data_IF_291426969818
#
_entry.id   IF_291426969818
#
_cell.length_a   1.000
_cell.length_b   1.000
_cell.length_c   1.000
_cell.angle_alpha   90.00
_cell.angle_beta   90.00
_cell.angle_gamma   90.00
#
_symmetry.space_group_name_H-M   'P 1'
#
loop_
_entity.id
_entity.type
_entity.pdbx_description
1 polymer ?
#
# COMPACT_ATOMS: atom_id res chain seq x y z
N UNK A 1 15.96 -26.02 -14.97
CA UNK A 1 15.19 -24.53 -14.32
C UNK A 1 16.07 -23.30 -13.86
N UNK A 2 17.30 -23.81 -13.87
CA UNK A 2 18.25 -22.52 -13.07
C UNK A 2 17.99 -21.38 -14.60
N UNK A 3 18.51 -22.08 -15.86
CA UNK A 3 19.01 -21.04 -16.82
C UNK A 3 17.74 -20.15 -17.58
N UNK A 4 16.19 -20.34 -17.20
CA UNK A 4 14.98 -19.65 -17.50
C UNK A 4 15.57 -18.56 -16.42
N UNK A 5 15.59 -18.53 -15.19
CA UNK A 5 15.59 -17.75 -13.91
C UNK A 5 16.54 -16.31 -14.62
N UNK A 6 18.15 -16.80 -14.70
CA UNK A 6 18.77 -16.25 -15.03
C UNK A 6 18.83 -15.35 -16.66
N UNK A 7 17.66 -15.57 -17.31
CA UNK A 7 17.40 -14.87 -18.59
C UNK A 7 16.22 -13.84 -18.20
N UNK A 8 15.36 -13.79 -17.59
CA UNK A 8 14.27 -12.87 -17.24
C UNK A 8 15.69 -12.13 -15.78
N UNK A 9 16.56 -12.31 -15.47
CA UNK A 9 17.04 -11.33 -14.52
C UNK A 9 18.06 -10.63 -15.19
N UNK A 10 18.61 -11.36 -17.00
CA UNK A 10 19.08 -10.13 -17.57
C UNK A 10 18.57 -9.69 -18.14
N UNK A 11 17.01 -9.68 -18.64
CA UNK A 11 16.57 -8.73 -19.31
C UNK A 11 15.59 -8.21 -18.59
N UNK A 12 15.24 -8.27 -17.26
CA UNK A 12 15.18 -7.22 -16.17
C UNK A 12 15.90 -5.95 -16.07
N UNK A 13 17.44 -6.32 -15.87
CA UNK A 13 18.76 -5.36 -15.83
C UNK A 13 19.01 -4.87 -17.18
N UNK A 14 18.97 -5.69 -18.00
CA UNK A 14 18.79 -4.78 -19.60
C UNK A 14 17.95 -3.80 -19.78
N UNK A 15 16.49 -4.09 -19.74
CA UNK A 15 15.68 -3.40 -19.15
C UNK A 15 15.64 -1.50 -18.28
N UNK A 16 16.65 -2.00 -17.53
CA UNK A 16 17.09 -0.93 -16.30
C UNK A 16 17.81 -0.09 -17.04
N UNK A 17 18.81 -0.25 -17.80
CA UNK A 17 20.20 0.03 -18.29
C UNK A 17 19.79 0.69 -19.44
N UNK A 18 18.42 0.86 -19.93
CA UNK A 18 18.32 1.19 -21.27
C UNK A 18 17.46 2.46 -21.14
N UNK A 19 17.18 2.76 -19.84
CA UNK A 19 16.78 4.54 -18.90
C UNK A 19 17.93 5.21 -18.87
N UNK A 20 18.83 4.89 -18.90
CA UNK A 20 20.27 6.02 -19.00
C UNK A 20 20.29 7.11 -20.10
N UNK A 21 20.05 8.45 -19.42
CA UNK A 21 19.35 9.59 -19.87
C UNK A 21 21.17 9.91 -20.70
N UNK A 22 20.73 11.31 -22.12
CA UNK A 22 21.98 11.16 -22.72
C UNK A 22 22.34 12.65 -21.97
N UNK A 23 23.23 13.16 -22.53
CA UNK A 23 24.31 14.79 -21.80
C UNK A 23 22.82 15.15 -21.43
N UNK A 24 23.94 15.22 -20.37
CA UNK A 24 22.95 16.67 -19.19
C UNK A 24 23.51 18.27 -20.02
N UNK A 25 22.08 18.71 -20.78
CA UNK A 25 21.94 20.21 -20.93
C UNK A 25 21.41 20.80 -19.80
N UNK A 26 21.76 21.64 -18.98
CA UNK A 26 21.70 22.62 -17.98
C UNK A 26 19.93 22.85 -18.20
N UNK A 27 19.04 21.58 -18.09
CA UNK A 27 17.65 22.27 -18.25
C UNK A 27 17.01 22.29 -16.66
N UNK A 28 16.36 23.49 -16.38
CA UNK A 28 15.91 23.27 -15.44
C UNK A 28 15.30 22.02 -14.47
N UNK A 29 15.72 21.66 -13.12
CA UNK A 29 15.57 19.95 -12.13
C UNK A 29 14.05 20.28 -12.78
N UNK A 30 13.74 19.16 -13.73
CA UNK A 30 12.58 18.64 -14.16
C UNK A 30 12.15 18.08 -12.85
N UNK A 31 12.57 17.56 -11.58
CA UNK A 31 12.24 16.98 -10.45
C UNK A 31 11.68 17.91 -9.11
N UNK A 32 11.85 19.11 -9.82
CA UNK A 32 11.07 20.67 -8.52
C UNK A 32 9.56 20.74 -9.02
N UNK A 33 8.93 20.05 -9.94
CA UNK A 33 7.57 19.52 -10.34
C UNK A 33 7.10 18.23 -9.83
N UNK A 34 5.96 17.94 -9.94
CA UNK A 34 5.18 16.80 -9.55
C UNK A 34 5.31 15.96 -10.99
N UNK A 35 5.75 15.28 -11.18
CA UNK A 35 5.53 14.23 -12.16
C UNK A 35 4.34 14.29 -12.96
N UNK A 36 3.98 14.02 -14.26
CA UNK A 36 3.05 14.59 -14.86
C UNK A 36 1.80 13.16 -14.47
N UNK A 37 2.41 12.36 -14.66
CA UNK A 37 0.94 11.56 -14.33
C UNK A 37 0.07 11.55 -12.15
N UNK A 38 1.57 12.64 -11.74
CA UNK A 38 1.15 12.83 -10.58
C UNK A 38 0.43 14.32 -10.60
N UNK A 39 0.77 14.98 -11.38
CA UNK A 39 -0.12 16.16 -11.22
C UNK A 39 -1.88 15.91 -11.47
N UNK A 40 -2.77 16.63 -10.35
CA UNK A 40 -4.53 16.91 -10.39
C UNK A 40 -4.46 15.13 -10.14
N UNK A 41 -3.24 14.13 -9.37
CA UNK A 41 -4.27 13.18 -8.80
C UNK A 41 -3.90 13.60 -7.81
N UNK A 42 -4.98 12.87 -6.79
CA UNK A 42 -5.47 13.29 -5.39
C UNK A 42 -5.35 11.88 -4.77
N UNK A 43 -5.54 11.93 -3.20
CA UNK A 43 -5.61 10.65 -2.64
C UNK A 43 -6.11 11.61 -1.34
N UNK A 44 -7.04 10.63 -0.16
CA UNK A 44 -7.62 10.76 0.58
C UNK A 44 -8.55 9.60 2.10
N UNK A 45 -8.38 10.31 2.83
CA UNK A 45 -9.30 9.51 4.35
C UNK A 45 -10.46 9.90 4.07
N UNK A 46 -11.78 8.97 4.53
CA UNK A 46 -13.19 9.42 5.06
C UNK A 46 -13.37 8.25 5.82
N UNK A 47 -14.41 8.75 6.81
CA UNK A 47 -14.16 7.93 7.89
C UNK A 47 -15.78 8.07 8.28
N UNK A 48 -16.69 6.59 8.51
CA UNK A 48 -18.24 7.04 8.38
C UNK A 48 -18.52 5.61 9.01
N UNK A 49 -19.84 5.15 8.47
CA UNK A 49 -21.03 4.28 8.80
C UNK A 49 -20.76 2.79 7.52
N UNK A 50 -20.32 2.06 8.34
CA UNK A 50 -20.86 1.10 7.09
C UNK A 50 -22.06 0.39 7.32
N UNK A 51 -22.88 -0.11 6.96
CA UNK A 51 -24.21 -1.26 6.94
C UNK A 51 -23.72 -2.58 6.15
N UNK A 52 -23.58 -3.36 6.46
CA UNK A 52 -23.66 -4.78 6.38
C UNK A 52 -23.99 -5.72 6.95
N UNK A 53 -25.38 -6.16 7.21
CA UNK A 53 -26.05 -6.87 8.05
C UNK A 53 -25.85 -8.49 7.79
N UNK A 54 -24.38 -8.60 8.88
CA UNK A 54 -24.00 -10.47 9.16
C UNK A 54 -25.19 -10.71 10.06
N UNK A 55 -25.49 -12.11 9.99
CA UNK A 55 -26.62 -12.59 10.41
C UNK A 55 -26.56 -13.98 10.58
N UNK A 56 -26.93 -15.48 11.21
CA UNK A 56 -27.17 -16.16 11.01
C UNK A 56 -27.40 -16.52 9.43
N UNK A 57 -27.64 -15.99 8.25
CA UNK A 57 -28.09 -16.38 7.46
C UNK A 57 -26.97 -16.61 6.57
N UNK A 58 -25.46 -16.08 6.61
CA UNK A 58 -24.01 -16.32 6.06
C UNK A 58 -23.23 -17.22 6.73
N UNK A 59 -24.37 -18.41 7.69
CA UNK A 59 -23.54 -19.63 8.09
C UNK A 59 -23.19 -20.78 6.81
N UNK A 60 -22.86 -21.63 7.16
CA UNK A 60 -23.71 -22.91 6.50
C UNK A 60 -24.33 -23.59 7.07
N UNK A 61 -25.44 -24.14 6.48
CA UNK A 61 -25.82 -25.80 6.64
C UNK A 61 -26.00 -26.27 8.38
N UNK A 62 -26.63 -26.20 9.40
CA UNK A 62 -26.13 -26.71 10.83
C UNK A 62 -25.21 -26.07 11.48
N UNK A 63 -24.89 -24.58 10.95
CA UNK A 63 -24.24 -23.19 11.85
C UNK A 63 -25.20 -22.51 12.36
N UNK A 64 -25.38 -22.10 13.65
CA UNK A 64 -26.23 -20.68 14.56
C UNK A 64 -25.01 -20.34 15.60
N UNK A 65 -24.62 -19.17 15.59
CA UNK A 65 -24.57 -18.29 16.50
C UNK A 65 -25.88 -17.82 17.59
N UNK A 66 -25.41 -18.09 18.69
CA UNK A 66 -26.33 -17.03 19.65
C UNK A 66 -26.59 -15.58 19.48
N UNK A 67 -25.50 -14.65 19.25
CA UNK A 67 -24.97 -13.58 18.57
C UNK A 67 -24.26 -13.26 17.49
N UNK A 68 -24.93 -12.35 16.93
CA UNK A 68 -23.79 -11.57 16.08
C UNK A 68 -23.73 -10.16 16.16
N UNK A 69 -21.75 -9.84 16.28
CA UNK A 69 -21.83 -8.41 16.54
C UNK A 69 -21.42 -7.85 15.40
N UNK A 70 -21.97 -6.94 15.11
CA UNK A 70 -21.44 -5.59 13.61
C UNK A 70 -21.05 -4.53 13.88
N UNK A 71 -19.67 -4.67 13.47
CA UNK A 71 -19.31 -3.02 13.62
C UNK A 71 -19.97 -1.98 12.56
N UNK A 72 -20.09 -0.86 13.06
CA UNK A 72 -20.73 -0.02 11.57
C UNK A 72 -19.05 1.25 11.71
N UNK A 73 -18.59 1.38 12.17
CA UNK A 73 -17.51 2.42 12.45
C UNK A 73 -16.21 1.55 11.13
N UNK A 74 -16.38 3.12 10.12
CA UNK A 74 -15.09 1.89 8.69
C UNK A 74 -14.36 3.24 8.18
N UNK A 75 -13.67 2.64 7.45
CA UNK A 75 -12.48 4.21 7.00
C UNK A 75 -12.85 3.25 5.29
N UNK A 76 -12.65 4.53 4.65
CA UNK A 76 -12.22 4.25 3.19
C UNK A 76 -11.42 5.33 3.10
N UNK A 77 -10.07 4.99 2.61
CA UNK A 77 -8.95 5.14 2.09
C UNK A 77 -8.72 5.24 0.81
N UNK A 78 -8.49 6.60 0.00
CA UNK A 78 -8.79 6.85 -1.34
C UNK A 78 -6.77 6.64 -1.94
N UNK A 79 -6.68 5.68 -2.21
CA UNK A 79 -4.94 5.18 -2.67
C UNK A 79 -4.55 6.09 -3.36
N UNK A 80 -5.36 6.26 -4.61
CA UNK A 80 -5.20 7.35 -5.46
C UNK A 80 -6.50 7.42 -6.63
N UNK A 81 -6.17 8.91 -6.42
CA UNK A 81 -7.72 9.35 -7.70
C UNK A 81 -6.91 10.08 -8.82
N UNK A 82 -6.84 10.15 -9.89
CA UNK A 82 -7.01 11.32 -11.29
C UNK A 82 -7.99 12.01 -11.82
N UNK A 83 -7.86 13.13 -11.58
CA UNK A 83 -9.02 13.90 -12.10
C UNK A 83 -8.37 14.10 -13.48
N UNK A 84 -9.01 13.68 -14.90
CA UNK A 84 -8.87 14.05 -15.88
C UNK A 84 -9.30 15.14 -16.81
N UNK A 85 -10.26 15.73 -16.02
CA UNK A 85 -10.91 17.22 -16.19
C UNK A 85 -11.95 17.62 -14.98
N UNK A 86 -12.32 18.79 -15.37
CA UNK A 86 -12.92 19.36 -14.18
C UNK A 86 -14.28 18.49 -13.80
N UNK A 87 -14.84 17.45 -15.22
CA UNK A 87 -16.27 16.56 -14.55
C UNK A 87 -15.59 15.05 -14.48
N UNK A 88 -14.77 15.08 -14.86
CA UNK A 88 -14.63 13.19 -14.77
C UNK A 88 -13.13 13.21 -13.99
N UNK A 89 -13.14 11.57 -12.99
CA UNK A 89 -11.73 11.04 -12.62
C UNK A 89 -12.22 10.14 -12.19
N UNK A 90 -10.78 9.11 -12.42
CA UNK A 90 -10.89 7.73 -11.83
C UNK A 90 -9.93 7.53 -10.43
N UNK A 91 -10.22 6.42 -9.64
CA UNK A 91 -9.98 6.60 -8.25
C UNK A 91 -9.88 5.14 -8.11
N UNK A 92 -8.87 4.55 -7.20
CA UNK A 92 -8.77 3.60 -6.42
C UNK A 92 -8.41 3.73 -5.26
N UNK A 93 -9.89 2.74 -4.55
CA UNK A 93 -9.83 2.86 -3.26
C UNK A 93 -10.22 1.74 -2.13
N UNK A 94 -9.75 1.82 -0.77
CA UNK A 94 -10.02 0.75 -0.03
C UNK A 94 -10.74 1.04 1.29
N UNK A 95 -12.01 -0.05 1.60
CA UNK A 95 -12.50 0.43 2.73
C UNK A 95 -12.24 -1.04 3.24
N UNK A 96 -12.48 -0.84 4.55
CA UNK A 96 -13.17 -1.55 5.92
C UNK A 96 -13.74 -1.18 7.05
N UNK A 97 -14.25 -1.89 7.67
CA UNK A 97 -14.78 -1.65 9.08
C UNK A 97 -13.43 -1.39 9.85
N UNK A 98 -13.40 -0.87 11.41
CA UNK A 98 -12.28 -0.75 12.42
C UNK A 98 -12.04 -1.93 13.52
N UNK A 99 -13.34 -2.36 13.26
CA UNK A 99 -13.38 -3.82 14.31
C UNK A 99 -14.27 -4.34 13.30
N UNK A 100 -13.52 -5.99 13.25
CA UNK A 100 -14.40 -7.24 12.90
C UNK A 100 -15.84 -7.51 13.28
N UNK A 101 -16.37 -8.24 12.53
CA UNK A 101 -17.55 -8.94 12.96
C UNK A 101 -17.55 -10.05 13.86
N UNK A 102 -17.88 -10.38 15.12
CA UNK A 102 -17.63 -11.34 15.76
C UNK A 102 -19.50 -12.06 15.75
N UNK A 103 -19.37 -13.68 16.01
CA UNK A 103 -20.00 -14.96 15.98
C UNK A 103 -20.04 -15.67 17.47
N UNK A 104 -20.68 -15.14 18.60
CA UNK A 104 -20.46 -15.84 19.26
C UNK A 104 -21.79 -16.63 19.69
N UNK A 105 -20.68 -18.22 20.79
CA UNK A 105 -21.18 -19.14 21.07
C UNK A 105 -21.94 -19.77 19.58
N UNK A 106 -21.36 -20.16 19.03
CA UNK A 106 -21.54 -21.10 17.50
C UNK A 106 -21.63 -22.41 18.39
N UNK A 107 -23.14 -23.28 17.86
CA UNK A 107 -23.14 -24.27 18.46
C UNK A 107 -23.01 -25.31 19.71
N UNK A 108 -22.61 -23.72 20.89
CA UNK A 108 -22.23 -24.26 21.86
C UNK A 108 -20.95 -24.38 22.34
N UNK A 109 -20.14 -23.93 20.86
CA UNK A 109 -18.72 -23.23 21.35
C UNK A 109 -18.73 -21.91 22.14
N UNK A 110 -18.56 -21.96 22.88
CA UNK A 110 -17.74 -20.32 23.61
C UNK A 110 -17.46 -19.67 23.39
N UNK A 111 -16.12 -20.01 22.47
CA UNK A 111 -15.12 -19.17 21.75
C UNK A 111 -16.05 -18.35 20.65
N UNK A 112 -15.32 -16.80 20.76
CA UNK A 112 -15.62 -16.03 19.53
C UNK A 112 -14.66 -15.27 18.36
N UNK A 113 -16.19 -15.83 17.18
CA UNK A 113 -14.97 -15.89 15.96
C UNK A 113 -15.20 -15.05 14.85
N UNK A 114 -13.97 -13.96 14.76
CA UNK A 114 -13.63 -13.37 14.09
C UNK A 114 -14.19 -12.95 12.23
N UNK A 115 -14.94 -12.33 11.78
CA UNK A 115 -14.82 -12.51 10.55
C UNK A 115 -14.77 -10.90 9.98
N UNK A 116 -13.61 -11.20 9.20
CA UNK A 116 -13.17 -9.89 8.62
C UNK A 116 -13.44 -9.50 7.31
N UNK A 117 -13.78 -8.21 6.77
CA UNK A 117 -13.83 -8.06 5.08
C UNK A 117 -13.48 -6.49 4.84
N UNK A 118 -13.04 -6.53 3.85
CA UNK A 118 -12.37 -5.42 3.02
C UNK A 118 -12.98 -5.24 1.74
N UNK A 119 -13.53 -4.45 1.10
CA UNK A 119 -13.84 -3.68 -0.39
C UNK A 119 -12.56 -2.84 -1.13
N UNK A 120 -12.38 -3.30 -1.68
CA UNK A 120 -11.26 -2.29 -2.66
C UNK A 120 -12.24 -2.00 -3.87
N UNK A 121 -12.01 -1.15 -4.75
CA UNK A 121 -12.91 -0.69 -5.82
C UNK A 121 -11.90 0.35 -6.46
N UNK A 122 -12.13 0.28 -8.14
CA UNK A 122 -11.63 1.01 -8.95
C UNK A 122 -12.92 1.70 -9.58
N UNK A 123 -13.12 3.01 -9.84
CA UNK A 123 -14.29 3.75 -9.71
C UNK A 123 -13.94 5.03 -10.98
N UNK A 124 -14.55 5.03 -11.53
CA UNK A 124 -15.00 6.45 -12.67
C UNK A 124 -15.90 7.45 -11.83
N UNK A 125 -15.31 8.37 -11.48
CA UNK A 125 -15.85 9.56 -10.86
C UNK A 125 -16.58 10.60 -12.44
N UNK A 126 -18.17 11.08 -12.10
CA UNK A 126 -18.77 11.90 -12.87
C UNK A 126 -18.65 12.93 -11.55
N UNK A 127 -18.26 14.35 -12.08
CA UNK A 127 -18.61 15.24 -10.76
C UNK A 127 -19.26 16.69 -11.70
N UNK A 128 -20.26 17.40 -11.71
CA UNK A 128 -21.15 18.56 -11.74
C UNK A 128 -20.97 19.69 -10.61
N UNK A 129 -19.97 20.73 -11.07
CA UNK A 129 -20.03 22.21 -10.22
C UNK A 129 -21.38 22.50 -9.83
N UNK A 130 -22.10 22.71 -8.59
CA UNK A 130 -23.08 23.28 -8.62
C UNK A 130 -23.06 24.88 -8.18
N UNK A 131 -21.41 25.42 -7.76
CA UNK A 131 -21.35 26.94 -7.19
C UNK A 131 -19.64 26.42 -7.64
N UNK A 132 -18.66 27.47 -7.14
CA UNK A 132 -17.53 27.98 -7.47
C UNK A 132 -16.68 26.78 -6.28
N UNK A 133 -17.66 26.52 -5.55
CA UNK A 133 -16.98 25.86 -4.28
C UNK A 133 -17.81 24.12 -3.94
N UNK A 134 -18.64 23.90 -4.46
CA UNK A 134 -19.83 22.75 -4.35
C UNK A 134 -19.85 22.27 -5.92
N UNK A 135 -19.31 20.68 -5.73
CA UNK A 135 -20.20 20.61 -6.48
C UNK A 135 -20.77 19.05 -5.98
N UNK A 136 -21.33 18.46 -6.48
CA UNK A 136 -22.20 16.85 -6.64
C UNK A 136 -21.59 15.84 -7.74
N UNK A 137 -21.40 14.54 -7.68
CA UNK A 137 -20.76 13.78 -8.04
C UNK A 137 -21.63 12.30 -7.77
N UNK A 138 -21.46 11.44 -8.72
CA UNK A 138 -21.54 10.13 -9.20
C UNK A 138 -20.44 9.26 -9.35
N UNK A 139 -20.20 8.42 -9.02
CA UNK A 139 -19.25 6.98 -8.99
C UNK A 139 -19.97 5.76 -8.95
N UNK A 140 -19.54 4.84 -10.32
CA UNK A 140 -19.79 3.56 -10.64
C UNK A 140 -18.43 2.84 -11.20
N UNK A 141 -18.13 1.53 -10.55
CA UNK A 141 -17.16 0.80 -11.27
C UNK A 141 -17.11 -0.52 -10.65
N UNK A 142 -15.86 -1.14 -10.24
CA UNK A 142 -15.47 -2.70 -10.37
C UNK A 142 -15.34 -2.37 -8.72
N UNK A 143 -15.56 -3.25 -7.75
CA UNK A 143 -15.17 -3.76 -6.75
C UNK A 143 -15.02 -5.20 -6.55
N UNK A 144 -13.81 -5.47 -5.47
CA UNK A 144 -13.78 -6.84 -4.96
C UNK A 144 -13.95 -6.99 -3.54
N UNK A 145 -15.20 -7.31 -3.24
CA UNK A 145 -15.21 -8.08 -1.76
C UNK A 145 -14.40 -9.50 -1.21
N UNK A 146 -13.47 -9.15 -0.38
CA UNK A 146 -13.26 -10.17 0.35
C UNK A 146 -13.35 -10.36 1.90
N UNK A 147 -13.71 -11.60 1.69
CA UNK A 147 -13.96 -12.24 3.30
C UNK A 147 -13.23 -13.06 4.22
N UNK A 148 -12.89 -13.41 5.03
CA UNK A 148 -12.14 -14.67 6.00
C UNK A 148 -13.37 -14.94 6.88
N UNK A 149 -13.88 -16.10 7.05
CA UNK A 149 -14.48 -16.91 7.39
C UNK A 149 -13.81 -17.44 8.47
N UNK A 150 -14.28 -18.53 9.33
CA UNK A 150 -14.05 -19.75 10.02
C UNK A 150 -14.48 -20.99 10.21
N UNK A 151 -13.75 -21.47 10.65
CA UNK A 151 -13.96 -22.89 10.63
C UNK A 151 -13.54 -23.32 12.80
N UNK A 152 -15.09 -24.39 12.61
CA UNK A 152 -15.55 -25.30 14.05
C UNK A 152 -14.65 -26.46 13.74
N UNK A 153 -14.41 -27.32 14.73
CA UNK A 153 -14.09 -28.53 14.49
C UNK A 153 -13.93 -28.81 13.05
N UNK A 154 -12.82 -28.20 12.43
CA UNK A 154 -12.34 -28.41 11.14
C UNK A 154 -13.85 -28.38 9.84
N UNK A 155 -14.50 -28.01 10.59
CA UNK A 155 -15.89 -27.96 9.36
C UNK A 155 -16.16 -26.31 9.58
N UNK A 156 -16.16 -26.08 7.75
CA UNK A 156 -16.27 -24.36 7.89
C UNK A 156 -17.79 -23.84 8.38
N UNK A 157 -17.88 -23.28 9.26
CA UNK A 157 -18.74 -22.65 10.01
C UNK A 157 -19.58 -21.38 8.82
N UNK A 158 -18.11 -20.63 8.40
CA UNK A 158 -18.66 -19.44 7.69
C UNK A 158 -17.80 -19.50 6.27
N UNK A 159 -17.79 -19.52 5.41
CA UNK A 159 -16.95 -19.52 3.89
C UNK A 159 -16.37 -18.30 3.88
N UNK A 160 -15.22 -18.71 3.45
CA UNK A 160 -14.14 -17.21 2.95
C UNK A 160 -15.06 -16.96 1.53
N UNK A 161 -14.70 -15.65 1.54
CA UNK A 161 -15.16 -15.39 -0.12
C UNK A 161 -14.36 -14.19 -0.60
N UNK A 162 -14.41 -14.52 -1.96
CA UNK A 162 -13.55 -13.35 -3.10
C UNK A 162 -13.77 -12.94 -4.46
N UNK A 163 -14.93 -12.10 -4.67
CA UNK A 163 -15.38 -11.78 -5.55
C UNK A 163 -15.47 -10.16 -5.87
N UNK A 164 -15.59 -10.04 -7.52
CA UNK A 164 -15.89 -8.67 -8.13
C UNK A 164 -17.59 -8.01 -7.95
N UNK A 165 -17.59 -7.27 -7.65
CA UNK A 165 -19.39 -6.80 -7.73
C UNK A 165 -19.24 -5.20 -8.13
N UNK A 166 -20.28 -4.84 -8.64
CA UNK A 166 -20.56 -3.62 -9.31
C UNK A 166 -20.58 -2.54 -8.22
N UNK A 167 -19.95 -1.22 -8.09
CA UNK A 167 -19.89 -0.79 -7.36
C UNK A 167 -20.52 0.86 -7.58
N UNK A 168 -21.63 1.52 -6.61
CA UNK A 168 -22.68 2.42 -7.12
C UNK A 168 -22.16 3.41 -6.15
N UNK A 169 -22.43 4.61 -6.23
CA UNK A 169 -21.88 5.71 -5.10
C UNK A 169 -22.65 7.27 -5.56
N UNK A 170 -22.37 8.23 -5.02
CA UNK A 170 -22.78 9.68 -4.78
C UNK A 170 -22.27 10.13 -3.90
N UNK A 171 -22.35 11.90 -3.76
CA UNK A 171 -22.41 12.54 -2.90
C UNK A 171 -22.11 13.65 -3.34
N UNK A 172 -21.61 15.03 -2.19
CA UNK A 172 -21.39 16.22 -2.57
C UNK A 172 -19.87 16.28 -2.11
N UNK A 173 -19.14 16.83 -3.05
CA UNK A 173 -17.79 17.71 -2.50
C UNK A 173 -17.49 18.84 -2.41
N UNK A 174 -16.94 19.69 -1.26
CA UNK A 174 -16.81 21.00 -0.90
C UNK A 174 -15.26 21.41 -1.38
N UNK A 175 -14.82 22.37 -2.01
CA UNK A 175 -13.33 22.41 -2.50
C UNK A 175 -13.40 23.65 -1.05
N UNK A 176 -12.24 23.31 -0.24
CA UNK A 176 -11.79 24.33 0.65
C UNK A 176 -10.66 25.38 0.27
N UNK A 177 -9.73 24.86 -0.95
CA UNK A 177 -8.80 26.02 -1.54
C UNK A 177 -8.62 24.49 -2.68
N UNK A 178 -7.53 25.08 -3.42
CA UNK A 178 -7.30 24.33 -4.72
C UNK A 178 -6.66 23.24 -4.46
N UNK A 179 -5.83 22.95 -3.40
CA UNK A 179 -5.44 21.48 -2.88
C UNK A 179 -6.76 20.51 -2.25
N UNK A 180 -7.28 21.15 -1.68
CA UNK A 180 -8.40 20.42 -0.51
C UNK A 180 -9.82 20.32 -0.74
N UNK A 181 -10.37 19.29 -0.65
CA UNK A 181 -11.60 18.97 -0.78
C UNK A 181 -12.05 18.16 0.37
N UNK A 182 -13.41 18.99 1.37
CA UNK A 182 -14.43 18.04 1.89
C UNK A 182 -15.48 17.24 1.32
N UNK A 183 -15.20 16.00 1.16
CA UNK A 183 -16.17 14.44 0.53
C UNK A 183 -17.27 14.28 1.34
N UNK A 184 -18.63 14.60 1.35
CA UNK A 184 -19.69 13.27 1.85
C UNK A 184 -20.35 12.55 0.92
N UNK A 185 -20.71 11.37 1.41
CA UNK A 185 -21.10 10.77 0.27
C UNK A 185 -21.35 9.24 1.19
N UNK A 186 -21.71 8.34 -0.13
CA UNK A 186 -22.24 7.18 -0.30
C UNK A 186 -22.02 6.30 -1.26
N UNK A 187 -21.54 5.03 -0.82
CA UNK A 187 -21.53 3.76 -2.15
C UNK A 187 -21.94 2.74 -1.58
N UNK A 188 -22.83 1.96 -2.42
CA UNK A 188 -23.00 0.47 -2.36
C UNK A 188 -22.76 -0.50 -3.16
N UNK A 189 -22.18 -1.79 -2.31
CA UNK A 189 -21.62 -2.91 -3.42
C UNK A 189 -22.64 -3.26 -3.80
N UNK A 190 -23.02 -3.94 -5.20
CA UNK A 190 -24.40 -4.30 -5.77
C UNK A 190 -24.27 -5.92 -5.30
N UNK A 191 -25.37 -6.91 -5.30
CA UNK A 191 -26.14 -7.90 -4.72
C UNK A 191 -24.78 -8.77 -4.63
N UNK A 192 -24.87 -9.91 -3.74
CA UNK A 192 -24.28 -10.32 -2.98
C UNK A 192 -24.29 -11.59 -3.43
N UNK A 193 -22.77 -12.46 -3.75
CA UNK A 193 -22.44 -13.63 -4.29
C UNK A 193 -21.75 -14.61 -2.73
N UNK A 194 -21.70 -15.81 -2.51
CA UNK A 194 -21.66 -16.57 -1.63
C UNK A 194 -22.13 -15.89 -0.20
N UNK A 195 -23.43 -16.44 0.23
CA UNK A 195 -24.42 -14.94 0.97
C UNK A 195 -23.64 -14.05 2.04
N UNK A 196 -22.59 -13.17 0.96
CA UNK A 196 -22.12 -12.15 1.94
C UNK A 196 -23.34 -10.87 1.64
N UNK A 197 -23.42 -10.37 2.98
CA UNK A 197 -24.55 -9.54 3.02
C UNK A 197 -24.42 -8.21 2.11
N UNK A 198 -25.54 -7.37 1.42
CA UNK A 198 -25.46 -6.07 0.44
C UNK A 198 -24.13 -4.79 1.63
N UNK A 199 -23.35 -4.51 1.23
CA UNK A 199 -22.76 -3.55 1.42
C UNK A 199 -22.73 -2.27 1.31
N UNK A 200 -22.93 -0.86 2.07
CA UNK A 200 -23.25 0.02 1.76
C UNK A 200 -22.46 1.08 2.76
N UNK A 201 -21.58 2.41 2.12
CA UNK A 201 -20.63 3.36 3.03
C UNK A 201 -21.39 4.25 3.06
N UNK A 202 -21.21 4.65 4.27
CA UNK A 202 -22.01 6.48 3.75
C UNK A 202 -20.39 6.78 4.92
N UNK A 203 -19.83 8.05 4.53
CA UNK A 203 -18.52 8.25 4.80
C UNK A 203 -18.42 10.04 4.68
N UNK A 204 -17.56 10.50 5.44
CA UNK A 204 -17.06 11.81 5.23
C UNK A 204 -15.53 11.94 5.64
N UNK A 205 -14.93 12.57 4.45
CA UNK A 205 -13.70 13.03 4.89
C UNK A 205 -13.08 13.75 3.81
N UNK A 206 -11.83 13.77 3.58
CA UNK A 206 -10.42 15.25 2.81
C UNK A 206 -9.86 14.16 1.79
N UNK A 207 -10.16 14.97 0.59
CA UNK A 207 -8.97 14.29 0.08
C UNK A 207 -8.13 15.84 -0.64
N UNK A 208 -6.96 15.04 -0.70
CA UNK A 208 -5.69 16.27 -0.95
C UNK A 208 -5.49 15.91 -2.79
N UNK A 209 -5.00 16.73 -3.51
CA UNK A 209 -5.15 17.23 -4.80
C UNK A 209 -4.00 17.81 -4.92
N UNK A 210 -2.94 16.99 -5.87
CA UNK A 210 -1.53 17.21 -6.05
C UNK A 210 -1.46 18.23 -7.40
N UNK A 211 -2.26 20.00 -6.87
CA UNK A 211 -2.16 20.46 -8.25
C UNK A 211 -0.44 20.72 -8.80
N UNK A 212 -0.23 20.91 -10.20
CA UNK A 212 1.19 21.78 -10.11
C UNK A 212 1.39 23.17 -9.61
N UNK A 213 2.82 22.67 -9.04
CA UNK A 213 3.16 23.57 -8.20
C UNK A 213 3.44 25.29 -9.00
N UNK A 214 3.05 26.47 -8.21
CA UNK A 214 3.58 27.52 -8.85
C UNK A 214 4.80 27.59 -9.50
N UNK A 215 5.41 28.53 -10.23
CA UNK A 215 6.55 28.80 -11.07
C UNK A 215 7.45 29.17 -10.00
N UNK A 216 7.19 30.28 -8.96
CA UNK A 216 8.10 30.46 -7.72
C UNK A 216 8.48 29.06 -6.82
N UNK A 217 7.37 28.22 -6.42
CA UNK A 217 7.57 26.38 -5.68
C UNK A 217 8.55 26.17 -6.42
N UNK A 218 8.14 25.93 -7.89
CA UNK A 218 9.61 25.75 -8.89
C UNK A 218 10.39 25.91 -8.62
N UNK A 219 10.50 27.43 -8.58
CA UNK A 219 11.92 27.72 -8.80
C UNK A 219 12.37 27.55 -7.19
N UNK A 220 12.38 27.84 -6.50
CA UNK A 220 12.69 27.65 -4.94
C UNK A 220 12.77 26.03 -4.76
N UNK A 221 12.21 25.04 -5.02
CA UNK A 221 13.00 23.94 -5.31
C UNK A 221 13.68 23.64 -6.09
N UNK A 222 13.89 23.99 -7.05
CA UNK A 222 15.28 23.89 -8.53
C UNK A 222 16.08 24.84 -6.99
N UNK A 223 16.49 25.46 -7.06
CA UNK A 223 17.40 26.39 -6.06
C UNK A 223 17.47 25.72 -4.89
N UNK A 224 16.78 24.55 -4.26
CA UNK A 224 17.03 24.01 -2.94
C UNK A 224 18.83 24.44 -2.48
N UNK A 225 20.03 24.21 -3.24
CA UNK A 225 21.27 24.21 -1.99
C UNK A 225 21.23 23.24 -1.91
N UNK A 226 21.12 22.10 -2.20
CA UNK A 226 21.17 20.75 -1.30
C UNK A 226 21.19 19.34 -2.90
N UNK A 227 22.25 18.48 -2.29
CA UNK A 227 21.93 17.14 -3.60
C UNK A 227 21.15 17.00 -3.08
N UNK A 228 20.17 16.39 -4.32
CA UNK A 228 19.06 15.36 -4.49
C UNK A 228 19.86 14.39 -5.35
N UNK A 229 19.99 13.07 -5.12
CA UNK A 229 20.74 12.31 -5.99
C UNK A 229 19.72 11.48 -6.95
N UNK A 230 19.67 11.34 -7.91
CA UNK A 230 18.83 10.93 -8.87
C UNK A 230 18.56 10.27 -9.32
N UNK A 231 19.91 8.99 -9.10
CA UNK A 231 19.26 7.19 -9.27
C UNK A 231 20.56 6.49 -8.16
N UNK A 232 19.55 5.68 -7.23
CA UNK A 232 20.18 5.12 -6.52
C UNK A 232 20.05 3.39 -6.51
N UNK A 233 21.59 2.72 -6.53
CA UNK A 233 21.21 1.13 -6.85
C UNK A 233 22.05 0.61 -5.22
N UNK A 234 20.79 -0.09 -5.10
CA UNK A 234 21.20 -0.80 -3.12
C UNK A 234 21.30 -2.48 -3.44
N UNK A 235 22.54 -2.75 -2.60
CA UNK A 235 22.43 -3.87 -2.31
C UNK A 235 22.17 -4.26 -1.02
N UNK A 236 21.27 -5.15 -0.42
CA UNK A 236 20.76 -5.73 0.73
C UNK A 236 21.14 -6.87 1.38
N UNK A 237 21.61 -7.20 2.57
CA UNK A 237 21.61 -7.76 3.44
C UNK A 237 20.50 -8.46 4.74
N UNK A 238 19.86 -9.43 4.30
CA UNK A 238 18.47 -8.96 5.16
C UNK A 238 19.01 -10.34 6.60
N UNK A 239 18.55 -10.39 7.64
CA UNK A 239 19.10 -10.76 8.55
C UNK A 239 17.86 -11.25 10.10
N UNK A 240 17.96 -11.90 10.69
CA UNK A 240 17.07 -12.26 11.72
C UNK A 240 18.13 -12.54 12.98
N UNK A 241 19.08 -12.42 13.04
CA UNK A 241 20.55 -12.33 13.57
C UNK A 241 20.37 -11.78 15.05
N UNK A 242 20.03 -10.44 14.74
CA UNK A 242 20.19 -9.06 15.83
C UNK A 242 18.94 -8.78 16.34
N UNK A 243 17.85 -10.21 16.55
CA UNK A 243 16.75 -10.10 17.12
C UNK A 243 15.75 -9.26 16.62
N UNK A 244 14.40 -8.55 17.27
CA UNK A 244 12.91 -8.71 16.62
C UNK A 244 12.82 -7.18 17.29
N UNK A 245 13.20 -6.26 18.30
CA UNK A 245 13.03 -5.39 19.19
C UNK A 245 12.26 -4.29 18.50
N UNK A 246 12.62 -3.61 17.41
CA UNK A 246 11.93 -3.13 16.49
C UNK A 246 10.76 -3.88 15.63
N UNK A 247 10.76 -4.32 15.46
CA UNK A 247 10.03 -5.50 14.41
C UNK A 247 8.59 -5.88 15.35
N UNK A 248 9.33 -6.57 16.41
CA UNK A 248 7.99 -6.60 17.75
C UNK A 248 7.16 -5.65 17.96
N UNK A 249 7.97 -4.29 17.74
CA UNK A 249 7.16 -3.59 18.56
C UNK A 249 6.07 -2.73 17.57
N UNK A 250 6.33 -2.90 16.10
CA UNK A 250 5.75 -2.73 15.14
C UNK A 250 4.36 -3.49 14.90
N UNK A 251 5.15 -4.64 15.00
CA UNK A 251 4.06 -6.04 15.18
C UNK A 251 2.79 -5.96 16.14
N UNK A 252 3.05 -5.52 17.10
CA UNK A 252 2.28 -6.02 18.29
C UNK A 252 1.56 -4.47 18.07
N UNK A 253 1.22 -3.88 17.25
CA UNK A 253 0.89 -2.46 17.10
C UNK A 253 0.78 -1.31 17.96
N UNK A 254 2.27 -1.41 18.64
CA UNK A 254 2.47 -0.05 19.06
C UNK A 254 2.68 0.92 18.34
N UNK A 255 2.77 0.68 17.45
CA UNK A 255 2.80 1.78 15.85
C UNK A 255 1.72 0.89 14.67
N UNK A 256 0.69 2.22 14.54
CA UNK A 256 -0.61 1.68 13.95
C UNK A 256 0.14 1.26 12.50
N UNK A 257 0.93 0.64 12.02
CA UNK A 257 1.79 -0.03 10.95
C UNK A 257 1.03 -1.32 10.85
N UNK A 258 -0.24 -2.14 10.09
CA UNK A 258 -0.07 -2.99 10.27
C UNK A 258 0.63 -4.46 9.59
N UNK A 259 1.85 -4.61 10.50
CA UNK A 259 2.81 -5.57 10.47
C UNK A 259 2.64 -6.73 11.22
N UNK A 260 2.01 -7.07 11.45
CA UNK A 260 1.84 -8.84 11.85
C UNK A 260 1.94 -9.53 10.87
N UNK A 261 2.80 -10.35 11.34
CA UNK A 261 3.16 -11.63 10.26
C UNK A 261 3.09 -12.83 10.54
N UNK A 262 2.79 -14.12 10.04
CA UNK A 262 2.99 -15.57 10.34
C UNK A 262 3.95 -15.82 10.10
N UNK A 263 4.75 -15.42 8.63
CA UNK A 263 6.10 -15.89 8.31
C UNK A 263 7.42 -15.26 8.31
N UNK A 264 8.26 -15.01 8.84
CA UNK A 264 9.35 -14.24 9.33
C UNK A 264 10.45 -15.34 7.92
N UNK A 265 11.20 -14.21 7.35
CA UNK A 265 12.57 -14.31 6.99
C UNK A 265 13.86 -14.46 7.77
N UNK A 266 14.36 -15.57 7.77
CA UNK A 266 15.77 -15.69 8.85
C UNK A 266 17.14 -14.92 8.21
N UNK A 267 17.15 -15.11 6.66
CA UNK A 267 18.30 -14.26 5.89
C UNK A 267 17.79 -14.06 4.59
N UNK A 268 18.65 -13.16 3.70
CA UNK A 268 18.41 -13.31 2.52
C UNK A 268 19.26 -11.93 1.65
N UNK A 269 19.10 -11.74 0.35
CA UNK A 269 19.83 -10.95 -0.71
C UNK A 269 18.56 -10.10 -1.13
N UNK A 270 19.13 -8.54 -1.64
CA UNK A 270 18.35 -8.14 -2.20
C UNK A 270 19.43 -7.22 -3.64
N UNK A 271 18.38 -7.21 -4.28
CA UNK A 271 19.05 -5.77 -5.44
C UNK A 271 18.18 -4.54 -5.72
N UNK A 272 18.34 -3.69 -5.72
CA UNK A 272 17.45 -2.34 -5.63
C UNK A 272 17.91 -1.60 -6.23
N UNK A 273 16.92 -0.73 -7.23
CA UNK A 273 17.14 0.50 -7.67
C UNK A 273 15.98 1.26 -7.36
N UNK A 274 16.26 2.56 -7.46
CA UNK A 274 15.22 3.96 -6.94
C UNK A 274 15.67 4.87 -7.95
N UNK A 275 14.87 5.88 -8.15
CA UNK A 275 15.22 6.89 -8.91
C UNK A 275 14.29 8.18 -8.21
N UNK A 276 14.20 9.47 -8.46
CA UNK A 276 14.05 10.66 -7.88
C UNK A 276 13.26 10.76 -8.96
N UNK A 277 11.92 11.08 -8.25
CA UNK A 277 10.96 11.95 -9.26
C UNK A 277 9.77 13.06 -9.12
N UNK A 278 10.15 13.11 -7.69
CA UNK A 278 10.16 14.58 -7.23
C UNK A 278 10.82 15.11 -5.80
N UNK A 279 11.22 15.93 -5.54
CA UNK A 279 11.69 16.61 -4.25
C UNK A 279 11.28 18.04 -3.88
N UNK A 280 11.37 18.60 -3.14
CA UNK A 280 10.53 19.92 -2.13
C UNK A 280 12.37 20.23 -2.09
N UNK A 281 12.24 21.63 -1.70
CA UNK A 281 13.74 22.39 -1.84
C UNK A 281 14.62 21.62 -0.70
N UNK A 282 13.79 20.99 0.67
CA UNK A 282 14.89 20.59 1.69
C UNK A 282 14.32 19.34 2.43
N UNK A 283 13.30 19.10 2.29
CA UNK A 283 13.36 17.54 3.36
C UNK A 283 12.87 16.71 2.27
N UNK A 284 11.90 16.77 1.55
CA UNK A 284 10.91 15.40 0.72
C UNK A 284 11.57 15.36 -0.35
N UNK A 285 11.43 13.85 -0.23
CA UNK A 285 11.66 13.61 -2.40
C UNK A 285 11.04 12.12 -1.96
N UNK A 286 10.53 12.07 -3.13
CA UNK A 286 9.76 11.10 -4.24
C UNK A 286 10.32 10.54 -4.80
N UNK A 287 10.84 9.30 -4.18
CA UNK A 287 11.34 7.63 -5.93
C UNK A 287 10.14 6.98 -5.77
N UNK A 288 10.31 6.52 -7.32
CA UNK A 288 10.20 5.40 -7.45
C UNK A 288 11.28 3.98 -7.40
N UNK A 289 10.95 2.86 -7.23
CA UNK A 289 11.71 1.77 -6.87
C UNK A 289 11.53 0.65 -7.78
N UNK A 290 12.31 -0.24 -7.53
CA UNK A 290 12.43 -1.68 -7.99
C UNK A 290 13.55 -2.45 -7.51
N UNK A 291 12.52 -3.48 -7.00
CA UNK A 291 13.91 -4.82 -6.45
C UNK A 291 13.48 -5.89 -6.78
N UNK A 292 14.43 -6.31 -6.67
CA UNK A 292 14.71 -8.17 -7.10
C UNK A 292 15.12 -8.78 -5.71
N UNK A 293 14.97 -9.63 -5.00
CA UNK A 293 15.65 -10.23 -3.71
C UNK A 293 15.09 -11.75 -3.60
N UNK A 294 16.25 -13.09 -2.69
CA UNK A 294 15.86 -14.29 -2.08
C UNK A 294 16.41 -14.12 -0.94
N UNK A 295 14.77 -14.99 -0.23
CA UNK A 295 15.04 -15.29 0.66
C UNK A 295 15.07 -16.45 1.45
N UNK A 296 15.23 -16.91 2.46
CA UNK A 296 15.23 -18.24 3.19
C UNK A 296 14.11 -17.80 4.20
N UNK A 297 12.83 -18.55 4.87
CA UNK A 297 12.15 -17.92 5.88
C UNK A 297 12.85 -18.91 7.08
N UNK A 298 12.34 -18.58 8.42
CA UNK A 298 12.47 -19.19 9.64
C UNK A 298 12.36 -20.12 10.28
N UNK A 299 11.06 -20.80 9.69
CA UNK A 299 10.14 -22.21 10.13
C UNK A 299 10.96 -23.41 9.57
N UNK A 300 10.87 -23.36 8.18
CA UNK A 300 10.86 -24.89 7.26
C UNK A 300 12.52 -24.75 6.37
N UNK A 301 12.87 -23.08 6.54
CA UNK A 301 13.93 -22.69 5.54
C UNK A 301 13.71 -23.01 3.95
N UNK A 302 12.19 -22.53 3.73
CA UNK A 302 11.72 -22.42 2.59
C UNK A 302 12.60 -21.42 1.35
N UNK A 303 12.94 -21.44 0.25
CA UNK A 303 13.65 -20.47 -0.13
C UNK A 303 11.90 -20.05 -0.89
N UNK A 304 12.24 -18.32 -0.95
CA UNK A 304 11.22 -17.53 -2.00
C UNK A 304 12.15 -16.42 -2.36
N UNK A 305 11.65 -15.90 -3.95
CA UNK A 305 12.07 -14.71 -4.31
C UNK A 305 10.87 -13.83 -4.16
N UNK A 306 11.23 -12.47 -4.47
CA UNK A 306 10.18 -11.39 -4.54
C UNK A 306 10.77 -10.28 -5.71
N UNK A 307 9.86 -9.88 -6.74
CA UNK A 307 9.92 -8.80 -7.92
C UNK A 307 9.08 -7.93 -7.35
N UNK A 308 9.87 -6.91 -7.07
CA UNK A 308 8.75 -5.94 -6.23
C UNK A 308 8.90 -4.28 -7.24
N UNK A 309 7.96 -3.38 -7.86
CA UNK A 309 7.61 -1.94 -7.66
C UNK A 309 7.18 -1.21 -6.62
N UNK A 310 7.80 0.20 -6.12
CA UNK A 310 7.28 0.86 -5.34
C UNK A 310 7.59 2.20 -5.17
N UNK A 311 6.99 3.07 -4.33
CA UNK A 311 7.23 4.49 -3.86
C UNK A 311 8.35 4.13 -3.25
N UNK A 312 8.75 5.56 -2.66
CA UNK A 312 9.47 5.65 -1.39
C UNK A 312 9.49 7.17 -1.25
N UNK A 313 8.69 7.40 -0.27
CA UNK A 313 8.42 8.86 0.57
C UNK A 313 9.82 8.96 1.55
N UNK A 314 10.88 9.40 1.09
CA UNK A 314 12.47 10.02 1.37
C UNK A 314 11.97 11.55 2.45
N UNK A 315 12.00 11.70 3.94
CA UNK A 315 12.33 12.59 4.53
C UNK A 315 13.60 12.87 5.34
N UNK A 316 14.36 13.83 4.58
CA UNK A 316 15.62 13.90 5.31
C UNK A 316 15.65 14.89 6.29
N UNK A 317 15.70 14.64 7.19
CA UNK A 317 15.58 15.49 8.62
C UNK A 317 16.64 16.06 9.02
N UNK A 318 18.47 15.52 8.63
CA UNK A 318 19.57 16.22 8.94
C UNK A 318 20.23 16.22 8.12
N UNK A 319 20.63 17.65 7.01
CA UNK A 319 21.63 17.82 6.25
C UNK A 319 22.85 18.27 6.95
N UNK A 320 24.12 17.81 6.66
CA UNK A 320 25.19 18.48 7.10
C UNK A 320 26.31 18.75 6.18
N UNK A 321 27.62 18.99 6.32
CA UNK A 321 28.57 19.43 4.93
C UNK A 321 28.36 18.21 4.30
N UNK A 322 28.84 16.66 4.53
CA UNK A 322 29.00 15.54 3.89
C UNK A 322 28.33 14.60 4.41
N UNK A 323 26.75 14.91 4.78
CA UNK A 323 25.86 13.56 5.21
C UNK A 323 24.72 14.59 5.49
N UNK A 324 24.04 13.07 5.08
CA UNK A 324 22.20 13.73 4.75
C UNK A 324 21.59 12.64 5.73
N UNK A 325 21.10 12.64 6.40
CA UNK A 325 20.46 11.39 7.55
C UNK A 325 18.64 11.57 6.76
N UNK A 326 18.35 10.70 6.80
CA UNK A 326 16.66 10.46 6.25
C UNK A 326 16.21 9.33 6.88
N UNK A 327 14.88 9.45 7.14
CA UNK A 327 13.57 8.02 6.78
C UNK A 327 13.25 8.52 5.80
N UNK A 328 12.50 6.90 5.83
CA UNK A 328 11.90 6.15 4.68
C UNK A 328 11.02 5.50 4.62
N UNK A 329 9.53 5.81 3.77
CA UNK A 329 8.76 4.97 3.84
C UNK A 329 7.90 4.30 2.76
N UNK A 330 7.76 3.44 2.80
CA UNK A 330 6.90 2.88 1.16
C UNK A 330 5.46 1.93 1.54
N UNK A 331 4.92 2.50 0.44
CA UNK A 331 3.60 1.51 0.85
C UNK A 331 3.00 1.20 -0.54
N UNK A 332 2.57 -0.50 -0.03
CA UNK A 332 1.66 -0.91 -0.93
C UNK A 332 2.01 -1.32 -2.37
N UNK A 333 3.83 -1.24 -2.36
CA UNK A 333 4.38 -1.84 -3.90
C UNK A 333 4.34 -2.88 -4.19
N UNK A 334 3.71 -3.17 -5.35
CA UNK A 334 3.19 -4.27 -5.94
C UNK A 334 4.10 -5.29 -6.20
N UNK A 335 4.15 -6.31 -5.68
CA UNK A 335 4.84 -7.68 -5.71
C UNK A 335 4.48 -8.74 -6.16
N UNK A 336 5.51 -9.40 -7.11
CA UNK A 336 5.36 -10.54 -7.53
C UNK A 336 6.59 -11.80 -6.22
N UNK A 337 5.71 -12.59 -5.51
CA UNK A 337 6.21 -13.80 -4.72
C UNK A 337 6.42 -15.20 -5.83
N UNK A 338 7.50 -15.79 -5.29
CA UNK A 338 7.38 -16.97 -6.00
C UNK A 338 7.16 -17.97 -5.42
N UNK A 339 6.36 -17.94 -4.46
CA UNK A 339 5.35 -19.25 -3.60
C UNK A 339 4.30 -18.42 -2.80
N UNK A 340 3.02 -19.44 -2.88
CA UNK A 340 1.79 -18.95 -2.23
C UNK A 340 1.90 -19.63 -0.84
N UNK A 341 2.46 -20.45 -0.77
CA UNK A 341 2.73 -21.02 0.64
C UNK A 341 4.38 -21.16 1.16
N UNK A 342 3.97 -20.80 2.55
CA UNK A 342 5.71 -20.45 2.97
C UNK A 342 5.56 -20.90 4.29
N UNK A 343 6.70 -21.74 4.67
CA UNK A 343 6.48 -22.41 6.09
C UNK A 343 4.83 -22.71 6.52
N UNK A 344 4.35 -23.75 5.70
CA UNK A 344 2.95 -24.32 5.59
C UNK A 344 2.01 -22.93 6.06
N UNK A 345 2.47 -21.55 5.98
CA UNK A 345 1.11 -20.57 5.71
C UNK A 345 0.85 -20.05 4.60
N UNK A 346 -0.36 -19.75 4.43
CA UNK A 346 -0.88 -19.74 2.67
C UNK A 346 -1.13 -18.15 2.51
N UNK A 347 0.51 -17.69 1.64
CA UNK A 347 0.06 -16.42 1.54
C UNK A 347 -1.01 -15.65 0.67
N UNK A 348 -1.84 -16.51 0.04
CA UNK A 348 -2.70 -16.22 -0.74
C UNK A 348 -2.69 -16.51 -2.42
N UNK A 349 -2.22 -15.64 -3.21
CA UNK A 349 -1.48 -15.96 -4.08
C UNK A 349 0.06 -15.14 -4.52
N UNK A 350 0.62 -15.46 -5.84
CA UNK A 350 1.96 -15.25 -6.19
C UNK A 350 1.86 -13.47 -6.07
N UNK A 351 0.94 -13.13 -5.45
CA UNK A 351 0.80 -11.67 -5.76
C UNK A 351 0.89 -10.68 -4.44
N UNK A 352 1.40 -9.77 -3.71
CA UNK A 352 1.65 -9.04 -2.33
C UNK A 352 1.35 -7.53 -2.93
N UNK A 353 1.49 -6.90 -1.53
CA UNK A 353 2.51 -5.92 -2.12
C UNK A 353 3.77 -5.57 -0.71
N UNK A 354 4.40 -5.14 -0.93
CA UNK A 354 5.22 -4.67 -0.10
C UNK A 354 5.26 -3.19 1.19
N UNK A 355 5.87 -3.51 1.70
CA UNK A 355 5.74 -2.22 2.42
C UNK A 355 7.16 -2.15 3.69
N UNK A 356 7.64 -1.12 3.88
CA UNK A 356 9.06 -0.94 4.30
C UNK A 356 9.32 0.58 4.60
N UNK A 357 9.69 0.47 5.90
CA UNK A 357 10.26 1.91 6.39
C UNK A 357 12.01 1.25 6.78
N UNK A 358 12.64 2.79 6.81
CA UNK A 358 13.81 2.59 6.75
C UNK A 358 14.79 3.90 7.72
N UNK A 359 15.41 3.98 8.00
CA UNK A 359 16.49 4.92 8.11
C UNK A 359 18.26 4.73 7.85
N UNK A 360 18.36 5.98 6.80
CA UNK A 360 19.87 6.10 6.63
C UNK A 360 20.81 7.00 5.91
N UNK A 361 21.64 7.42 5.97
CA UNK A 361 22.17 8.54 5.64
C UNK A 361 22.97 8.33 4.12
N UNK A 362 23.37 9.45 3.11
CA UNK A 362 24.22 10.11 2.11
C UNK A 362 25.75 10.24 2.75
N UNK A 363 26.28 9.54 1.98
CA UNK A 363 27.75 10.36 2.44
C UNK A 363 28.55 10.77 0.98
N UNK A 364 29.16 11.99 1.51
CA UNK A 364 30.46 12.31 0.48
C UNK A 364 30.16 13.83 -0.10
N UNK A 365 30.25 14.83 -0.62
CA UNK A 365 30.00 15.53 -1.52
C UNK A 365 29.17 16.04 -2.13
N UNK A 366 29.39 14.91 -3.00
CA UNK A 366 27.76 14.28 -4.62
C UNK A 366 26.85 13.79 -3.52
N UNK A 367 27.00 13.11 -2.09
CA UNK A 367 25.60 12.51 -1.55
C UNK A 367 25.59 10.57 -2.53
N UNK A 368 27.06 10.65 -2.88
CA UNK A 368 27.07 9.04 -3.86
C UNK A 368 27.06 8.24 -3.02
N UNK A 369 27.29 7.96 -1.37
CA UNK A 369 27.57 6.89 -1.02
C UNK A 369 26.07 6.72 -0.17
N UNK A 370 25.19 5.77 -0.24
CA UNK A 370 24.23 5.72 0.87
C UNK A 370 24.44 4.06 1.64
N UNK A 371 23.71 4.35 2.91
CA UNK A 371 23.38 3.34 3.81
C UNK A 371 22.20 3.56 4.61
N UNK A 372 21.55 2.28 4.75
CA UNK A 372 20.37 2.15 5.12
C UNK A 372 19.87 1.01 5.57
N UNK A 373 19.42 1.11 6.74
CA UNK A 373 19.19 -0.27 7.95
C UNK A 373 17.43 0.15 7.55
N UNK A 374 16.48 -1.02 7.39
CA UNK A 374 15.48 -1.48 6.51
C UNK A 374 14.91 -2.42 7.62
N UNK A 375 13.34 -2.76 7.88
CA UNK A 375 12.48 -3.25 7.79
C UNK A 375 11.50 -3.22 6.96
N UNK A 376 10.94 -4.50 6.85
CA UNK A 376 9.91 -4.92 5.73
C UNK A 376 8.96 -5.78 5.75
N UNK A 377 8.07 -5.80 5.11
CA UNK A 377 6.35 -6.64 5.01
C UNK A 377 5.89 -6.70 3.93
N UNK A 378 5.25 -7.89 3.83
CA UNK A 378 5.11 -8.54 2.59
C UNK A 378 3.61 -9.05 2.83
N UNK A 379 1.89 -8.44 2.31
CA UNK A 379 1.14 -8.87 2.38
C UNK A 379 0.13 -8.62 1.78
N UNK A 380 -0.85 -9.40 0.73
CA UNK A 380 -1.77 -8.88 0.20
C UNK A 380 -2.84 -7.91 0.20
N UNK A 381 -2.72 -7.20 1.92
CA UNK A 381 -3.72 -6.42 1.54
C UNK A 381 -5.31 -6.74 2.12
N UNK A 382 -4.93 -7.92 2.24
CA UNK A 382 -6.71 -8.70 2.16
C UNK A 382 -7.51 -9.01 1.07
N UNK A 383 -6.69 -8.93 0.02
CA UNK A 383 -7.39 -8.58 -1.19
C UNK A 383 -7.68 -10.39 -1.71
N UNK A 384 -6.91 -11.02 -0.92
CA UNK A 384 -7.62 -12.55 -0.82
C UNK A 384 -7.57 -12.76 0.10
N UNK A 385 -8.43 -13.61 0.15
CA UNK A 385 -8.98 -14.60 1.88
C UNK A 385 -7.67 -15.16 2.86
N UNK A 386 -6.39 -15.70 2.24
CA UNK A 386 -5.88 -16.26 2.84
C UNK A 386 -4.43 -14.99 2.51
N UNK A 387 -3.79 -14.71 3.41
CA UNK A 387 -3.18 -13.67 3.73
C UNK A 387 -2.14 -13.84 4.95
N UNK A 388 -1.46 -14.81 5.11
CA UNK A 388 0.14 -14.82 5.99
C UNK A 388 1.18 -14.18 5.80
N UNK A 389 0.80 -12.92 6.26
CA UNK A 389 2.17 -11.93 5.69
C UNK A 389 2.94 -12.64 6.26
N UNK A 390 4.25 -12.21 5.91
CA UNK A 390 6.30 -12.20 5.54
C UNK A 390 6.76 -11.04 6.05
N UNK A 391 7.18 -11.26 7.13
CA UNK A 391 8.22 -10.21 7.43
C UNK A 391 9.35 -10.18 7.29
N UNK A 392 10.03 -9.41 7.01
CA UNK A 392 11.86 -8.97 6.64
C UNK A 392 12.56 -8.05 8.13
N UNK A 393 13.24 -8.74 8.45
CA UNK A 393 13.31 -8.43 10.35
C UNK A 393 13.82 -7.37 10.15
N UNK A 394 15.36 -7.42 9.42
CA UNK A 394 16.23 -6.16 9.05
C UNK A 394 16.51 -6.43 8.29
N UNK A 395 17.31 -5.30 7.27
CA UNK A 395 18.11 -5.36 6.13
C UNK A 395 19.19 -4.15 6.72
N UNK A 396 20.66 -4.47 5.97
CA UNK A 396 21.23 -3.81 6.11
C UNK A 396 21.39 -3.15 4.51
N UNK A 397 21.31 -2.13 4.04
CA UNK A 397 21.45 -2.06 2.28
C UNK A 397 22.73 -0.84 2.76
N UNK A 398 23.23 -1.29 1.16
CA UNK A 398 24.67 -0.21 0.92
C UNK A 398 24.29 0.35 -0.53
N UNK A 399 24.40 1.18 -0.81
CA UNK A 399 24.23 1.66 -1.87
C UNK A 399 25.52 2.58 -2.70
N UNK A 400 24.94 2.95 -4.00
CA UNK A 400 26.17 4.35 -5.11
C UNK A 400 24.72 5.11 -5.35
N UNK A 401 25.24 5.95 -5.55
CA UNK A 401 23.69 6.56 -5.69
C UNK A 401 24.21 8.24 -7.03
N UNK A 402 23.99 8.55 -7.83
CA UNK A 402 24.61 8.94 -8.80
C UNK A 402 23.35 10.01 -9.77
#
# INVERSE_FOLDING_TARGET
MLARGLQFLAIGIWALLLCVDGPVAWAQDDRAQYPRFLSNSYFGIHVGYIDSPFSNSQMESGFKAASVTVPHLAVRALLLGHEFNKYLSAQISYMRPFQWVHYQNVNGDRASHSVWMNLAALTAKGQRPLTKTVSVYGESGLGIITRKGFQIDQSTALRDAAYSTLLLGGGVQYRVNDNWSLVVGAISAAHAKARQPRTSVFSAGFNHIMRPLSNEDVERNSNAGFVFPRNIVQFGYATDALGYGINDFVSKGAVPVFWAANVRAAHGLSLGYQRNAFHTRRVFSLYWGAAVASFKSKGRCDGFYTASLFPVFRFTAIRAKRMDFYVNYSLAGPTFISRSTIDNQDTGRRFTFQDFMGAGVFVGRGRNLNAEIRIAHYSNGNVFPQNAAVTIPLSFNLGFAF
#
